data_IF_069096574771
#
_entry.id   IF_069096574771
#
_cell.length_a   1.000
_cell.length_b   1.000
_cell.length_c   1.000
_cell.angle_alpha   90.00
_cell.angle_beta   90.00
_cell.angle_gamma   90.00
#
_symmetry.space_group_name_H-M   'P 1'
#
loop_
_entity.id
_entity.type
_entity.pdbx_description
1 polymer ?
#
# COMPACT_ATOMS: atom_id res chain seq x y z
N UNK A 1 -5.55 8.72 -11.62
CA UNK A 1 -4.76 7.62 -12.39
C UNK A 1 -5.48 6.11 -13.18
N UNK A 2 -6.48 5.39 -11.96
CA UNK A 2 -7.07 4.45 -12.99
C UNK A 2 -7.90 4.28 -14.05
N UNK A 3 -8.33 5.85 -14.07
CA UNK A 3 -9.61 5.89 -15.25
C UNK A 3 -8.60 6.83 -16.45
N UNK A 4 -6.81 6.50 -16.52
CA UNK A 4 -6.54 6.96 -17.62
C UNK A 4 -6.55 5.66 -18.56
N UNK A 5 -6.13 5.57 -19.82
CA UNK A 5 -6.71 4.36 -20.66
C UNK A 5 -5.41 3.76 -20.88
N UNK A 6 -3.87 4.21 -20.31
CA UNK A 6 -2.61 3.52 -20.66
C UNK A 6 -2.24 3.28 -19.56
N UNK A 7 -2.79 3.31 -18.55
CA UNK A 7 -2.77 2.93 -17.61
C UNK A 7 -3.20 1.52 -17.33
N UNK A 8 -2.02 0.52 -17.62
CA UNK A 8 -2.45 -1.14 -16.97
C UNK A 8 -2.66 -1.52 -15.83
N UNK A 9 -1.70 -1.06 -14.72
CA UNK A 9 -1.98 -1.01 -13.25
C UNK A 9 -0.77 -0.57 -12.48
N UNK A 10 -1.09 -0.02 -11.29
CA UNK A 10 -0.41 0.66 -10.49
C UNK A 10 -0.03 -0.68 -9.08
N UNK A 11 1.29 -0.50 -9.18
CA UNK A 11 1.69 -1.51 -8.13
C UNK A 11 1.82 -1.65 -6.56
N UNK A 12 2.28 -0.12 -6.24
CA UNK A 12 1.99 0.54 -5.12
C UNK A 12 1.66 1.94 -4.69
N UNK A 13 0.88 2.66 -3.60
CA UNK A 13 0.73 3.79 -3.82
C UNK A 13 1.15 4.15 -1.72
N UNK A 14 2.26 4.52 -1.98
CA UNK A 14 2.24 4.39 -0.54
C UNK A 14 3.35 5.22 0.31
N UNK A 15 3.91 5.65 1.62
CA UNK A 15 4.38 6.55 2.14
C UNK A 15 5.32 5.72 3.17
N UNK A 16 5.27 4.31 3.11
CA UNK A 16 6.26 3.44 3.45
C UNK A 16 7.64 3.39 3.34
N UNK A 17 8.64 2.56 3.47
CA UNK A 17 9.91 2.16 3.04
C UNK A 17 9.26 1.30 2.13
N UNK A 18 9.45 1.41 0.63
CA UNK A 18 9.62 0.17 -0.60
C UNK A 18 10.63 -0.33 -0.99
N UNK A 19 9.92 -1.38 -1.52
CA UNK A 19 10.88 -1.84 -2.13
C UNK A 19 10.01 -2.64 -3.55
N UNK A 20 11.31 -2.58 -4.46
CA UNK A 20 10.62 -3.25 -6.04
C UNK A 20 11.43 -4.68 -6.05
N UNK A 21 10.91 -5.64 -6.89
CA UNK A 21 11.43 -7.20 -6.92
C UNK A 21 11.43 -7.23 -8.56
N UNK A 22 11.90 -7.33 -9.07
CA UNK A 22 12.96 -7.27 -10.49
C UNK A 22 13.05 -8.49 -11.04
N UNK A 23 12.31 -8.90 -11.63
CA UNK A 23 13.00 -10.43 -12.94
C UNK A 23 14.05 -9.52 -14.16
N UNK A 24 15.28 -10.52 -14.45
CA UNK A 24 15.99 -9.84 -15.55
C UNK A 24 15.55 -11.21 -16.38
N UNK A 25 15.91 -10.57 -17.67
CA UNK A 25 16.10 -11.61 -18.46
C UNK A 25 16.84 -11.46 -19.68
N UNK A 26 16.87 -12.26 -20.22
CA UNK A 26 18.29 -11.60 -21.65
C UNK A 26 16.95 -10.58 -22.37
N UNK A 27 15.80 -10.56 -22.58
CA UNK A 27 15.11 -9.52 -23.08
C UNK A 27 14.67 -8.19 -21.92
N UNK A 28 14.74 -8.35 -20.63
CA UNK A 28 14.85 -7.20 -20.12
C UNK A 28 14.60 -7.05 -18.77
N UNK A 29 13.58 -6.55 -17.81
CA UNK A 29 13.54 -6.10 -16.68
C UNK A 29 11.88 -6.54 -16.13
N UNK A 30 11.28 -7.18 -15.44
CA UNK A 30 9.97 -7.19 -15.48
C UNK A 30 9.55 -6.56 -13.59
N UNK A 31 9.04 -5.88 -13.54
CA UNK A 31 8.29 -5.93 -12.01
C UNK A 31 7.32 -6.93 -11.40
N UNK A 32 8.23 -7.99 -10.84
CA UNK A 32 7.09 -8.82 -10.12
C UNK A 32 6.25 -8.64 -9.11
N UNK A 33 6.82 -7.68 -8.11
CA UNK A 33 5.72 -7.40 -6.88
C UNK A 33 6.61 -6.18 -6.15
N UNK A 34 5.91 -5.61 -5.29
CA UNK A 34 6.68 -4.84 -4.58
C UNK A 34 6.59 -5.57 -2.89
N UNK A 35 7.88 -4.62 -2.40
CA UNK A 35 7.67 -4.87 -0.26
C UNK A 35 6.98 -3.36 -0.16
N UNK A 36 6.20 -3.52 0.54
CA UNK A 36 5.77 -2.79 1.32
C UNK A 36 5.60 -1.94 2.97
N UNK A 37 6.54 -1.54 2.94
CA UNK A 37 6.51 -1.60 4.90
C UNK A 37 7.09 -2.83 5.14
N UNK A 38 6.64 -3.21 6.37
CA UNK A 38 6.74 -4.36 7.49
C UNK A 38 5.38 -5.34 7.16
N UNK A 39 6.02 -6.63 7.43
CA UNK A 39 4.89 -7.75 7.68
C UNK A 39 3.98 -7.11 8.93
N UNK A 40 3.21 -7.57 9.05
CA UNK A 40 2.14 -7.54 10.47
C UNK A 40 2.50 -8.79 11.30
N UNK A 41 2.42 -8.00 12.32
CA UNK A 41 3.02 -8.60 13.88
C UNK A 41 2.00 -9.17 14.92
N UNK A 42 0.37 -9.14 14.01
CA UNK A 42 -0.25 -9.85 14.75
C UNK A 42 -2.03 -9.13 14.43
N UNK A 43 -2.57 -9.51 15.11
CA UNK A 43 -4.39 -9.15 14.56
C UNK A 43 -4.78 -8.17 15.67
N UNK A 44 -5.56 -7.23 14.86
CA UNK A 44 -6.14 -5.68 15.97
C UNK A 44 -6.84 -6.14 16.86
N UNK A 45 -6.80 -6.11 18.26
CA UNK A 45 -7.50 -6.05 19.89
C UNK A 45 -8.99 -4.98 19.20
N UNK A 46 -9.84 -4.95 20.34
CA UNK A 46 -10.60 -3.95 19.95
C UNK A 46 -10.60 -2.56 20.53
N UNK A 47 -9.66 -2.44 21.51
CA UNK A 47 -9.31 -1.21 21.67
C UNK A 47 -8.28 -0.43 20.31
N UNK A 48 -7.14 -1.36 19.67
CA UNK A 48 -7.04 -0.63 18.33
C UNK A 48 -7.88 -0.44 17.39
N UNK A 49 -8.97 -1.37 17.08
CA UNK A 49 -9.90 -0.56 16.22
C UNK A 49 -10.62 0.40 16.84
N UNK A 50 -11.10 0.97 18.03
CA UNK A 50 -11.66 2.36 18.13
C UNK A 50 -10.53 2.92 18.21
N UNK A 51 -9.32 3.01 18.77
CA UNK A 51 -8.20 3.79 17.74
C UNK A 51 -8.55 4.35 16.75
N UNK A 52 -8.30 3.60 15.72
CA UNK A 52 -8.26 3.91 14.04
C UNK A 52 -9.55 4.30 13.76
N UNK A 53 -10.47 3.87 14.45
CA UNK A 53 -12.01 4.85 13.92
C UNK A 53 -11.97 6.33 14.28
N UNK A 54 -11.42 6.09 15.90
CA UNK A 54 -11.26 7.96 15.95
C UNK A 54 -10.03 8.77 15.23
N UNK A 55 -8.95 8.31 14.73
CA UNK A 55 -8.47 8.19 13.99
C UNK A 55 -8.35 8.90 12.51
N UNK A 56 -9.51 8.18 12.07
CA UNK A 56 -9.74 8.49 10.75
C UNK A 56 -10.75 10.18 10.66
N UNK A 57 -11.75 9.80 11.85
CA UNK A 57 -12.41 11.00 12.21
C UNK A 57 -12.07 12.52 12.43
N UNK A 58 -11.14 12.38 13.74
CA UNK A 58 -10.43 13.54 14.18
C UNK A 58 -9.46 13.93 13.75
N UNK A 59 -8.58 12.69 13.28
CA UNK A 59 -7.51 13.55 13.31
C UNK A 59 -7.63 13.82 11.24
N UNK A 60 -7.55 12.72 10.28
CA UNK A 60 -7.68 12.77 9.03
C UNK A 60 -8.96 13.40 8.25
N UNK A 61 -10.16 14.13 9.23
CA UNK A 61 -11.04 14.29 8.82
C UNK A 61 -11.77 13.43 8.29
N UNK A 62 -11.78 12.54 7.48
CA UNK A 62 -12.12 11.38 6.81
C UNK A 62 -13.32 11.46 7.20
N UNK A 63 -14.89 11.04 6.14
CA UNK A 63 -16.19 10.72 6.00
C UNK A 63 -16.65 11.39 7.43
N UNK A 64 -16.18 12.63 7.79
CA UNK A 64 -16.96 13.85 9.09
C UNK A 64 -18.00 14.20 8.10
#
# INVERSE_FOLDING_TARGET
>A
LKGLQEICSIFVATANPLQIVVAQTEQGRGVVGVIDGRSPRGVEAKKDREFRWKFLREITRYKK
#
